data_IF_185422399788
#
_entry.id   IF_185422399788
#
_cell.length_a   1.000
_cell.length_b   1.000
_cell.length_c   1.000
_cell.angle_alpha   90.00
_cell.angle_beta   90.00
_cell.angle_gamma   90.00
#
_symmetry.space_group_name_H-M   'P 1'
#
loop_
_entity.id
_entity.type
_entity.pdbx_description
1 polymer ?
#
# COMPACT_ATOMS: atom_id res chain seq x y z
N UNK A 1 24.31 -60.36 -2.63
CA UNK A 1 24.47 -59.09 -2.67
C UNK A 1 23.34 -58.39 -3.77
N UNK A 2 22.15 -57.83 -3.78
CA UNK A 2 21.69 -57.26 -4.66
C UNK A 2 20.94 -55.83 -3.76
N UNK A 3 21.00 -54.77 -3.79
CA UNK A 3 21.24 -53.28 -3.16
C UNK A 3 20.20 -52.95 -4.28
N UNK A 4 18.99 -53.11 -3.52
CA UNK A 4 17.69 -52.32 -3.97
C UNK A 4 18.01 -50.72 -3.54
N UNK A 5 18.39 -49.63 -4.55
CA UNK A 5 18.42 -48.37 -4.37
C UNK A 5 17.00 -48.01 -4.44
N UNK A 6 16.16 -47.52 -3.33
CA UNK A 6 14.93 -46.83 -3.59
C UNK A 6 15.45 -45.51 -3.27
N UNK A 7 15.47 -45.17 -4.43
CA UNK A 7 15.63 -43.43 -4.32
C UNK A 7 14.59 -42.97 -4.46
N UNK A 8 13.87 -42.16 -3.01
CA UNK A 8 12.85 -41.61 -2.41
C UNK A 8 12.87 -40.29 -3.75
N UNK A 9 11.69 -40.62 -4.58
CA UNK A 9 10.80 -39.45 -5.38
C UNK A 9 10.03 -38.56 -3.64
N UNK A 10 11.06 -38.18 -3.39
CA UNK A 10 10.47 -36.96 -2.44
C UNK A 10 11.01 -35.47 -2.79
N UNK A 11 9.85 -35.54 -4.67
CA UNK A 11 9.99 -34.33 -5.23
C UNK A 11 9.02 -33.73 -4.39
N UNK A 12 9.03 -33.13 -3.53
CA UNK A 12 8.40 -32.36 -2.39
C UNK A 12 7.13 -31.53 -3.08
N UNK A 13 6.18 -31.31 -3.46
CA UNK A 13 5.12 -30.77 -3.71
C UNK A 13 5.92 -29.16 -2.94
N UNK A 14 6.75 -28.50 -3.94
CA UNK A 14 6.54 -27.28 -3.89
C UNK A 14 5.64 -25.96 -4.37
N UNK A 15 4.29 -26.29 -4.10
CA UNK A 15 3.53 -25.45 -4.40
C UNK A 15 3.75 -24.07 -4.83
N UNK A 16 3.90 -23.53 -6.10
CA UNK A 16 4.20 -22.11 -6.26
C UNK A 16 4.26 -20.43 -5.42
N UNK A 17 5.06 -21.13 -4.40
CA UNK A 17 5.26 -19.93 -3.68
C UNK A 17 4.28 -18.65 -4.41
N UNK A 18 3.09 -18.13 -3.98
CA UNK A 18 2.35 -17.17 -4.53
C UNK A 18 2.96 -15.94 -4.04
N UNK A 19 3.52 -15.58 -5.02
CA UNK A 19 4.63 -14.17 -4.86
C UNK A 19 3.83 -13.01 -4.29
N UNK A 20 3.41 -12.91 -3.29
CA UNK A 20 2.99 -11.18 -2.70
C UNK A 20 3.48 -10.67 -2.58
N UNK A 21 3.21 -9.01 -2.04
CA UNK A 21 3.97 -8.12 -1.91
C UNK A 21 3.25 -7.99 0.28
N UNK A 22 4.42 -7.18 0.82
CA UNK A 22 4.09 -6.95 2.13
C UNK A 22 4.68 -5.41 1.89
N UNK A 23 3.81 -4.58 2.74
CA UNK A 23 4.63 -3.26 3.22
C UNK A 23 4.01 -3.42 4.59
N UNK A 24 5.10 -2.60 5.33
CA UNK A 24 4.74 -2.32 6.42
C UNK A 24 4.63 -0.62 6.77
N UNK A 25 4.10 0.00 7.62
CA UNK A 25 5.10 1.80 7.83
C UNK A 25 3.26 2.16 8.68
N UNK A 26 4.10 3.62 8.83
CA UNK A 26 3.28 4.44 9.74
C UNK A 26 2.08 5.00 8.57
N UNK A 27 0.94 5.65 8.85
CA UNK A 27 0.10 6.60 7.99
C UNK A 27 -0.29 7.31 9.30
N UNK A 28 -0.45 8.34 9.15
CA UNK A 28 -0.80 9.64 9.70
C UNK A 28 -0.78 9.21 11.51
N UNK A 29 0.83 8.86 11.57
CA UNK A 29 1.28 8.11 12.88
C UNK A 29 0.81 6.66 12.80
N UNK A 30 -0.29 6.23 12.78
CA UNK A 30 -0.92 5.06 12.78
C UNK A 30 -0.15 3.49 12.33
N UNK A 31 0.40 2.95 12.60
CA UNK A 31 0.81 1.58 12.01
C UNK A 31 -0.05 0.87 10.89
N UNK A 32 0.53 0.19 9.85
CA UNK A 32 -0.35 -0.15 9.33
C UNK A 32 0.97 -1.31 8.69
N UNK A 33 0.23 -2.52 8.43
CA UNK A 33 0.18 -3.66 7.45
C UNK A 33 -0.52 -3.87 6.04
N UNK A 34 0.00 -4.24 4.75
CA UNK A 34 -0.75 -4.58 3.87
C UNK A 34 0.07 -5.56 3.05
N UNK A 35 -0.76 -6.71 3.05
CA UNK A 35 -0.12 -7.80 2.18
C UNK A 35 -1.35 -7.99 1.13
N UNK A 36 -0.55 -8.29 0.18
CA UNK A 36 -1.35 -8.22 -1.36
C UNK A 36 -0.92 -9.14 -2.21
N UNK A 37 -1.63 -9.85 -3.09
CA UNK A 37 -1.32 -10.66 -4.05
C UNK A 37 -0.59 -9.62 -5.30
N UNK A 38 1.05 -10.68 -5.35
CA UNK A 38 1.30 -10.23 -6.85
C UNK A 38 1.04 -9.91 -8.19
N UNK A 39 1.47 -9.22 -8.94
CA UNK A 39 0.82 -9.10 -10.35
C UNK A 39 0.92 -10.19 -11.01
N UNK A 40 -0.64 -10.71 -11.46
CA UNK A 40 -1.20 -12.05 -12.03
C UNK A 40 -1.29 -12.74 -10.99
N UNK A 41 -1.31 -12.57 -9.76
CA UNK A 41 -1.82 -14.08 -8.84
C UNK A 41 -3.05 -13.67 -8.82
N UNK A 42 -3.42 -15.07 -7.91
CA UNK A 42 -4.84 -14.93 -7.54
C UNK A 42 -5.28 -14.01 -6.27
N UNK A 43 -6.14 -13.78 -6.45
CA UNK A 43 -6.97 -12.41 -5.81
C UNK A 43 -6.24 -11.50 -5.64
N UNK A 44 -5.70 -11.50 -6.96
CA UNK A 44 -5.12 -9.76 -7.17
C UNK A 44 -6.86 -8.43 -7.05
N UNK A 45 -6.26 -7.76 -6.46
CA UNK A 45 -7.16 -6.66 -6.13
C UNK A 45 -8.05 -7.07 -4.64
N UNK A 46 -7.83 -7.88 -4.00
CA UNK A 46 -7.72 -8.49 -2.46
C UNK A 46 -6.52 -8.10 -1.77
N UNK A 47 -7.04 -7.19 -0.84
CA UNK A 47 -5.46 -7.10 -0.16
C UNK A 47 -6.31 -7.44 1.71
N UNK A 48 -5.20 -7.71 2.60
CA UNK A 48 -5.38 -8.28 3.67
C UNK A 48 -4.59 -6.78 4.41
N UNK A 49 -5.25 -5.97 5.19
CA UNK A 49 -4.87 -4.75 5.85
C UNK A 49 -4.59 -5.06 7.20
N UNK A 50 -3.55 -4.59 7.89
CA UNK A 50 -3.84 -4.29 9.77
C UNK A 50 -3.29 -3.15 10.08
N UNK A 51 -4.35 -2.67 10.85
CA UNK A 51 -4.69 -0.97 10.70
C UNK A 51 -4.38 -0.98 12.47
N UNK A 52 -3.52 -0.34 13.32
CA UNK A 52 -3.02 -0.43 14.75
C UNK A 52 -3.60 -1.48 15.78
N UNK A 53 -2.91 -2.53 14.67
CA UNK A 53 -3.75 -4.06 15.44
C UNK A 53 -4.44 -4.71 15.21
N UNK A 54 -5.17 -4.18 13.95
CA UNK A 54 -7.26 -4.47 13.64
C UNK A 54 -6.57 -5.41 12.43
N UNK A 55 -7.14 -6.63 12.04
CA UNK A 55 -6.98 -7.26 10.24
C UNK A 55 -8.23 -6.81 9.64
N UNK A 56 -8.21 -6.45 8.74
CA UNK A 56 -8.96 -6.01 7.57
C UNK A 56 -8.81 -6.96 6.35
N UNK A 57 -10.30 -7.16 5.43
CA UNK A 57 -9.96 -8.05 4.08
C UNK A 57 -10.50 -6.63 3.31
N UNK A 58 -10.27 -6.42 2.26
CA UNK A 58 -10.21 -4.98 1.82
C UNK A 58 -10.34 -5.75 0.23
N UNK A 59 -11.87 -5.77 -0.44
CA UNK A 59 -12.04 -5.63 -2.03
C UNK A 59 -11.83 -4.66 -2.21
N UNK A 60 -10.87 -4.01 -3.26
CA UNK A 60 -10.69 -3.17 -3.82
C UNK A 60 -11.72 -3.48 -5.08
N UNK A 61 -11.87 -4.30 -6.06
CA UNK A 61 -13.29 -4.16 -7.16
C UNK A 61 -14.56 -3.22 -6.75
N UNK A 62 -15.00 -4.14 -5.11
CA UNK A 62 -15.59 -3.73 -4.55
C UNK A 62 -16.01 -2.40 -3.98
N UNK A 63 -14.58 -2.26 -3.39
CA UNK A 63 -14.84 -0.91 -2.67
C UNK A 63 -15.14 -1.02 -1.17
N UNK A 64 -14.66 -2.38 -0.30
CA UNK A 64 -15.28 -2.88 0.42
C UNK A 64 -14.31 -3.15 1.61
N UNK A 65 -14.59 -3.25 2.88
CA UNK A 65 -13.87 -3.50 3.52
C UNK A 65 -14.66 -4.40 5.21
N UNK A 66 -14.11 -5.52 5.45
CA UNK A 66 -14.42 -6.55 6.39
C UNK A 66 -13.49 -7.10 7.46
N UNK A 67 -13.91 -7.03 8.82
CA UNK A 67 -15.33 -6.91 9.09
C UNK A 67 -16.12 -5.73 8.48
N UNK A 68 -16.69 -5.38 7.93
CA UNK A 68 -17.70 -3.74 7.96
C UNK A 68 -17.37 -3.26 9.47
N UNK A 69 -16.54 -2.01 9.75
CA UNK A 69 -16.96 -1.25 11.07
C UNK A 69 -18.12 -0.28 10.41
N UNK A 70 -18.97 0.05 11.63
CA UNK A 70 -20.40 0.85 11.31
C UNK A 70 -19.87 1.58 10.37
N UNK A 71 -19.82 1.20 8.97
CA UNK A 71 -19.72 2.37 7.70
C UNK A 71 -20.55 3.51 8.05
N UNK A 72 -19.95 4.44 8.55
CA UNK A 72 -20.05 6.31 7.95
C UNK A 72 -19.41 6.25 6.57
N UNK A 73 -20.27 5.40 5.41
CA UNK A 73 -19.98 6.06 3.85
C UNK A 73 -20.46 7.36 3.93
N UNK A 74 -19.29 8.09 4.11
CA UNK A 74 -19.42 9.27 4.01
C UNK A 74 -19.91 9.22 2.51
N UNK A 75 -21.01 9.57 2.12
CA UNK A 75 -21.80 10.39 1.10
C UNK A 75 -20.91 11.35 0.54
N UNK A 76 -20.01 11.59 -0.28
CA UNK A 76 -19.30 12.78 -0.52
C UNK A 76 -19.81 14.32 -0.67
N UNK A 77 -20.57 14.40 0.42
CA UNK A 77 -20.89 15.60 0.58
C UNK A 77 -19.75 16.46 0.09
N UNK A 78 -19.51 17.03 -0.67
CA UNK A 78 -18.15 17.77 -1.03
C UNK A 78 -17.15 18.23 -0.30
N UNK A 79 -16.23 17.10 -0.27
CA UNK A 79 -14.99 17.26 0.58
C UNK A 79 -14.94 19.00 0.25
N UNK A 80 -13.54 19.45 0.95
CA UNK A 80 -12.88 20.47 0.66
C UNK A 80 -12.07 21.04 -0.68
N UNK A 81 -12.91 21.39 -1.63
CA UNK A 81 -12.25 21.68 -2.83
C UNK A 81 -10.50 21.96 -2.73
N UNK A 82 -10.21 20.87 -3.11
CA UNK A 82 -8.86 20.82 -3.14
C UNK A 82 -8.06 21.86 -4.51
N UNK A 83 -7.44 22.45 -4.11
CA UNK A 83 -6.07 23.50 -5.18
C UNK A 83 -5.32 22.41 -6.08
N UNK A 84 -4.82 23.37 -6.75
CA UNK A 84 -3.78 22.76 -7.87
C UNK A 84 -2.63 22.03 -7.16
N UNK A 85 -2.51 20.68 -7.26
CA UNK A 85 -1.53 19.75 -6.40
C UNK A 85 -0.83 19.61 -7.28
N UNK A 86 0.76 19.77 -6.94
CA UNK A 86 1.86 19.30 -7.83
C UNK A 86 3.21 18.44 -6.84
N UNK A 87 3.61 17.67 -7.52
CA UNK A 87 4.83 16.93 -6.98
C UNK A 87 6.35 17.39 -7.95
N UNK A 88 6.74 18.39 -7.55
CA UNK A 88 8.21 19.30 -8.12
C UNK A 88 9.39 18.16 -7.62
N UNK A 89 10.14 17.41 -8.59
CA UNK A 89 11.38 17.27 -8.60
C UNK A 89 12.20 17.96 -7.66
N UNK A 90 13.23 17.71 -6.88
CA UNK A 90 14.12 18.44 -6.47
C UNK A 90 15.82 18.23 -6.47
N UNK A 91 15.52 16.41 -6.49
CA UNK A 91 16.88 15.92 -7.08
C UNK A 91 16.92 14.46 -6.71
N UNK A 92 17.84 13.87 -6.73
CA UNK A 92 17.88 12.72 -6.68
C UNK A 92 18.21 12.24 -5.14
N UNK A 93 17.02 10.79 -5.22
CA UNK A 93 16.66 10.41 -3.86
C UNK A 93 17.58 9.29 -3.50
N UNK A 94 17.85 8.83 -2.54
CA UNK A 94 18.23 6.94 -2.00
C UNK A 94 18.22 6.37 -3.21
N UNK A 95 18.86 5.38 -3.77
CA UNK A 95 19.35 4.19 -4.67
C UNK A 95 18.99 2.98 -3.92
N UNK A 96 17.44 2.78 -4.35
CA UNK A 96 16.18 1.17 -3.77
C UNK A 96 16.67 0.18 -4.59
N UNK A 97 17.28 -1.22 -4.78
CA UNK A 97 17.68 -2.03 -5.47
C UNK A 97 18.00 -1.59 -6.71
N UNK A 98 18.52 -0.80 -6.66
CA UNK A 98 19.64 -0.21 -8.47
C UNK A 98 18.98 0.78 -8.76
N UNK A 99 17.52 1.12 -8.18
CA UNK A 99 16.92 2.33 -8.76
C UNK A 99 17.08 3.30 -7.70
N UNK A 100 17.57 4.58 -8.77
CA UNK A 100 17.25 6.13 -7.87
C UNK A 100 16.18 6.57 -7.44
N UNK A 101 16.07 6.75 -6.08
CA UNK A 101 14.47 7.58 -5.94
C UNK A 101 14.62 8.97 -6.51
N UNK A 102 14.00 9.78 -5.90
CA UNK A 102 13.23 11.20 -6.03
C UNK A 102 12.79 11.93 -4.83
N UNK A 103 13.70 13.27 -4.71
CA UNK A 103 13.51 13.96 -3.65
C UNK A 103 12.55 14.89 -4.44
N UNK A 104 10.96 15.29 -3.49
CA UNK A 104 10.23 16.52 -4.43
C UNK A 104 9.57 17.20 -3.20
N UNK A 105 9.24 17.99 -4.16
CA UNK A 105 8.21 19.16 -2.67
C UNK A 105 6.40 18.98 -3.60
N UNK A 106 5.82 18.59 -2.12
CA UNK A 106 4.50 18.72 -2.82
C UNK A 106 3.75 20.39 -2.24
N UNK A 107 3.11 20.82 -3.71
CA UNK A 107 2.55 22.24 -3.60
C UNK A 107 1.03 21.92 -4.04
N UNK A 108 0.02 22.62 -3.39
CA UNK A 108 -1.30 23.12 -3.87
C UNK A 108 -0.90 24.67 -3.95
N UNK A 109 -1.69 25.16 -5.03
CA UNK A 109 -1.69 26.50 -5.39
C UNK A 109 -0.33 27.37 -5.16
N UNK A 110 0.59 26.23 -5.36
CA UNK A 110 1.87 27.32 -5.14
C UNK A 110 2.57 27.26 -3.78
N UNK A 111 1.73 27.15 -2.77
CA UNK A 111 1.97 27.00 -1.09
C UNK A 111 2.91 25.52 -1.24
N UNK A 112 3.62 25.11 -0.15
CA UNK A 112 4.53 24.00 0.38
C UNK A 112 3.25 23.48 1.57
N UNK A 113 3.23 22.02 0.81
CA UNK A 113 1.88 21.28 1.69
C UNK A 113 3.63 20.15 2.59
N UNK A 114 4.33 19.74 2.05
CA UNK A 114 5.10 18.92 2.28
C UNK A 114 5.93 18.54 1.24
N UNK A 115 6.88 17.15 1.71
CA UNK A 115 8.02 16.94 0.71
C UNK A 115 7.83 14.83 0.99
N UNK A 116 8.60 14.67 -0.17
CA UNK A 116 8.10 13.08 -0.51
C UNK A 116 9.54 12.48 -1.37
N UNK A 117 10.32 11.93 -0.59
CA UNK A 117 11.25 11.08 -0.95
C UNK A 117 10.43 9.62 -1.46
N UNK A 118 10.38 9.71 -3.32
CA UNK A 118 9.32 8.56 -3.79
C UNK A 118 10.66 7.54 -4.67
N UNK A 119 9.98 6.53 -4.93
CA UNK A 119 10.10 5.22 -6.03
C UNK A 119 9.56 5.42 -6.50
N UNK A 120 9.32 6.09 -8.07
CA UNK A 120 9.30 5.59 -9.14
C UNK A 120 8.58 4.53 -9.67
N UNK A 121 10.02 3.46 -9.55
CA UNK A 121 10.15 2.24 -10.43
C UNK A 121 8.85 1.09 -9.74
N UNK A 122 8.55 1.53 -8.11
CA UNK A 122 7.57 0.47 -7.41
C UNK A 122 5.97 1.06 -7.68
N UNK A 123 6.05 1.84 -8.06
CA UNK A 123 4.62 2.32 -8.24
C UNK A 123 3.78 1.56 -8.89
N UNK A 124 3.95 1.10 -9.77
CA UNK A 124 3.50 -0.10 -10.94
C UNK A 124 2.70 -1.25 -10.54
N UNK A 125 3.73 -2.00 -9.26
CA UNK A 125 3.83 -2.99 -8.08
C UNK A 125 2.79 -2.66 -7.31
N UNK A 126 2.49 -1.38 -6.68
CA UNK A 126 1.94 -1.00 -5.68
C UNK A 126 0.92 -0.10 -5.97
N UNK A 127 0.53 -0.24 -7.01
CA UNK A 127 -1.37 0.69 -7.32
C UNK A 127 -1.85 -0.25 -6.34
N UNK A 128 -2.04 -1.15 -6.33
CA UNK A 128 -3.13 -1.88 -5.36
C UNK A 128 -3.22 -1.58 -3.86
N UNK A 129 -1.99 -1.23 -3.47
CA UNK A 129 -1.64 -0.48 -2.48
C UNK A 129 -2.14 0.80 -1.56
N UNK A 130 -2.09 1.56 -2.88
CA UNK A 130 -2.40 2.88 -2.90
C UNK A 130 -3.60 3.28 -2.95
N UNK A 131 -4.69 2.17 -3.67
CA UNK A 131 -6.08 2.14 -3.51
C UNK A 131 -6.63 1.85 -2.23
N UNK A 132 -5.68 0.72 -2.02
CA UNK A 132 -6.10 0.03 -0.38
C UNK A 132 -5.98 1.23 0.63
N UNK A 133 -5.06 1.86 0.59
CA UNK A 133 -4.86 3.40 1.65
C UNK A 133 -6.05 4.24 1.32
N UNK A 134 -6.47 4.93 0.31
CA UNK A 134 -7.30 5.73 -0.48
C UNK A 134 -8.69 4.79 0.60
N UNK A 135 -9.00 3.95 0.18
CA UNK A 135 -10.00 2.89 1.09
C UNK A 135 -10.41 2.95 2.33
N UNK A 136 -8.68 2.75 2.76
CA UNK A 136 -9.09 2.79 4.27
C UNK A 136 -8.93 4.31 4.88
N UNK A 137 -8.50 5.36 4.30
CA UNK A 137 -8.64 6.98 4.46
C UNK A 137 -9.80 7.11 4.47
N UNK A 138 -11.08 6.79 3.51
CA UNK A 138 -12.21 6.87 3.87
C UNK A 138 -13.16 6.09 4.62
N UNK A 139 -12.50 5.20 5.28
CA UNK A 139 -13.04 4.43 6.42
C UNK A 139 -13.03 4.22 7.42
N UNK A 140 -11.87 4.78 7.73
CA UNK A 140 -11.10 4.96 9.42
C UNK A 140 -10.87 6.27 9.79
N UNK A 141 -11.34 6.32 10.52
CA UNK A 141 -11.11 8.17 11.28
C UNK A 141 -9.67 8.10 11.74
N UNK A 142 -8.69 7.37 12.03
CA UNK A 142 -7.86 7.29 12.33
C UNK A 142 -6.88 7.90 11.36
N UNK A 143 -7.19 7.82 10.13
CA UNK A 143 -6.20 7.87 8.85
C UNK A 143 -7.28 8.94 8.14
N UNK A 144 -7.67 9.59 8.87
CA UNK A 144 -8.60 10.64 7.63
C UNK A 144 -7.44 11.31 7.59
N UNK A 145 -7.07 12.04 6.03
CA UNK A 145 -6.23 13.12 6.05
C UNK A 145 -6.29 14.77 6.45
N UNK A 146 -5.12 15.14 6.99
CA UNK A 146 -5.51 16.46 7.65
C UNK A 146 -4.85 17.38 7.30
N UNK A 147 -5.59 18.31 6.86
CA UNK A 147 -5.11 19.84 6.41
C UNK A 147 -3.66 20.40 7.37
N UNK A 148 -2.64 20.54 6.58
CA UNK A 148 -1.26 21.02 7.12
C UNK A 148 -0.76 22.31 6.40
N UNK A 149 0.08 23.14 7.09
CA UNK A 149 0.93 24.27 6.21
C UNK A 149 -0.14 25.14 5.76
N UNK A 150 -1.30 25.36 5.83
CA UNK A 150 -2.57 25.96 4.89
C UNK A 150 -2.57 25.22 3.80
N UNK A 151 -2.86 23.92 3.61
CA UNK A 151 -2.83 23.47 2.36
C UNK A 151 -4.55 22.69 3.25
N UNK A 152 -5.14 21.88 1.89
CA UNK A 152 -6.28 21.00 2.16
C UNK A 152 -5.36 19.82 3.07
N UNK A 153 -6.83 19.07 3.44
CA UNK A 153 -6.65 17.41 3.68
C UNK A 153 -5.97 16.64 2.61
N UNK A 154 -4.97 16.64 2.22
CA UNK A 154 -4.55 15.73 0.63
C UNK A 154 -4.01 14.34 1.40
N UNK A 155 -5.02 13.59 0.46
CA UNK A 155 -5.09 12.06 0.97
C UNK A 155 -4.09 11.67 0.53
N UNK A 156 -4.05 10.34 0.64
CA UNK A 156 -2.51 9.52 0.01
C UNK A 156 -2.48 9.43 -1.03
N UNK A 157 -3.09 9.47 -2.33
CA UNK A 157 -3.18 9.67 -3.48
C UNK A 157 -1.97 10.69 -4.04
N UNK A 158 -2.46 12.12 -3.52
CA UNK A 158 -1.57 13.30 -3.78
C UNK A 158 -0.06 12.91 -3.35
N UNK A 159 0.54 12.19 -2.70
CA UNK A 159 1.59 11.85 -2.28
C UNK A 159 2.41 10.85 -2.93
N UNK A 160 1.67 10.18 -3.82
CA UNK A 160 1.86 8.82 -4.62
C UNK A 160 2.03 9.00 -6.44
N UNK A 161 1.78 10.04 -6.33
CA UNK A 161 1.55 10.63 -7.93
C UNK A 161 3.21 10.89 -9.06
N UNK A 162 3.88 10.77 -8.37
CA UNK A 162 5.72 10.55 -8.80
C UNK A 162 6.24 9.12 -8.20
N UNK A 163 5.18 8.31 -7.77
CA UNK A 163 6.03 6.95 -7.13
C UNK A 163 5.47 6.79 -5.85
N UNK A 164 6.36 5.35 -5.33
CA UNK A 164 5.95 4.94 -4.17
C UNK A 164 6.20 5.74 -3.19
N UNK A 165 5.61 6.60 -2.13
CA UNK A 165 6.69 6.99 -0.74
C UNK A 165 7.18 6.36 0.00
N UNK A 166 8.58 6.32 0.20
CA UNK A 166 9.46 6.05 1.17
C UNK A 166 9.11 7.05 2.48
N UNK A 167 9.22 8.50 2.21
CA UNK A 167 8.93 8.86 3.24
C UNK A 167 7.76 10.30 2.52
N UNK A 168 7.18 10.44 3.05
CA UNK A 168 5.85 11.85 3.16
C UNK A 168 5.94 12.18 4.02
N UNK A 169 5.80 14.00 4.22
CA UNK A 169 5.11 14.52 5.41
C UNK A 169 5.98 15.55 5.46
N UNK A 170 5.30 16.81 6.46
CA UNK A 170 5.60 18.15 6.33
C UNK A 170 7.22 18.54 7.67
N UNK A 171 7.14 19.70 7.89
CA UNK A 171 8.41 19.79 8.55
C UNK A 171 8.77 19.22 9.73
N UNK A 172 7.43 19.25 10.28
CA UNK A 172 7.75 18.59 11.69
C UNK A 172 7.13 16.90 12.25
N UNK A 173 6.44 16.68 10.68
CA UNK A 173 5.52 15.31 11.17
C UNK A 173 5.57 14.34 9.71
N UNK A 174 5.72 13.32 9.53
CA UNK A 174 5.60 12.16 8.72
C UNK A 174 4.05 12.32 8.44
N UNK A 175 3.80 12.14 7.27
CA UNK A 175 1.61 11.98 6.89
C UNK A 175 2.37 10.40 6.47
N UNK A 176 3.05 9.55 5.68
CA UNK A 176 3.48 8.66 5.86
C UNK A 176 4.88 8.26 5.72
N UNK A 177 5.21 6.96 6.18
CA UNK A 177 6.84 6.05 6.57
C UNK A 177 6.90 4.85 5.84
N UNK A 178 7.49 4.28 5.03
CA UNK A 178 7.52 3.03 4.80
C UNK A 178 8.96 2.51 5.51
N UNK A 179 8.59 1.38 6.46
CA UNK A 179 9.33 1.18 7.64
C UNK A 179 9.55 -0.29 6.97
N UNK A 180 8.99 -1.32 5.92
CA UNK A 180 9.33 -2.22 5.23
C UNK A 180 8.52 -2.82 3.97
N UNK A 181 9.35 -2.80 2.99
CA UNK A 181 8.60 -3.30 1.55
C UNK A 181 9.17 -5.01 1.30
N UNK A 182 8.80 -6.02 0.88
CA UNK A 182 9.13 -7.12 0.41
C UNK A 182 8.33 -8.09 -0.43
N UNK A 183 8.72 -7.84 -1.85
CA UNK A 183 8.09 -8.19 -3.34
C UNK A 183 8.00 -10.15 -3.07
N UNK A 184 9.14 -10.73 -2.44
CA UNK A 184 8.80 -12.17 -2.17
C UNK A 184 7.98 -12.39 -1.38
N UNK A 185 6.96 -12.23 -0.51
CA UNK A 185 6.35 -12.51 0.45
C UNK A 185 5.19 -13.49 0.46
N UNK A 186 5.34 -14.40 1.22
CA UNK A 186 4.26 -15.49 1.05
C UNK A 186 3.19 -15.21 1.46
N UNK A 187 2.32 -15.42 0.50
CA UNK A 187 0.71 -14.74 0.82
C UNK A 187 -0.09 -15.66 0.07
N UNK A 188 -0.20 -16.43 1.48
CA UNK A 188 -1.38 -17.91 0.95
C UNK A 188 -2.89 -16.96 0.95
N UNK A 189 -3.61 -16.89 -0.15
CA UNK A 189 -4.38 -16.61 -0.20
C UNK A 189 -5.53 -17.81 0.27
N UNK A 190 -6.19 -17.93 1.65
CA UNK A 190 -7.32 -18.89 2.02
C UNK A 190 -7.91 -19.25 0.58
N UNK A 191 -7.55 -20.55 0.26
CA UNK A 191 -8.65 -21.52 -0.35
C UNK A 191 -10.31 -21.64 0.28
N UNK A 192 -11.07 -21.01 -0.11
CA UNK A 192 -12.02 -21.31 0.49
C UNK A 192 -12.34 -22.78 0.56
N UNK A 193 -13.78 -23.82 1.27
CA UNK A 193 -13.48 -24.69 1.54
C UNK A 193 -13.79 -25.36 0.33
N UNK A 194 -13.56 -25.38 -0.42
CA UNK A 194 -13.48 -25.74 -1.67
C UNK A 194 -12.42 -25.08 -2.85
N UNK A 195 -11.56 -24.93 -1.85
CA UNK A 195 -10.00 -24.48 -2.99
C UNK A 195 -10.78 -23.36 -3.81
N UNK A 196 -11.51 -22.49 -3.86
CA UNK A 196 -12.05 -21.69 -5.09
C UNK A 196 -10.81 -20.20 -4.59
N UNK A 197 -10.33 -19.64 -4.99
CA UNK A 197 -9.86 -17.85 -4.77
C UNK A 197 -11.20 -17.18 -5.64
N UNK A 198 -11.97 -16.37 -4.60
CA UNK A 198 -12.12 -15.10 -5.13
C UNK A 198 -12.00 -14.98 -6.74
N UNK A 199 -12.88 -15.17 -7.57
CA UNK A 199 -12.10 -14.55 -9.19
C UNK A 199 -12.50 -13.38 -9.01
#
# INVERSE_FOLDING_TARGET
MRRACAILAGLLLAAPASAGILIEGRLEGVPLRLELAGPGEPGEGLVRATVAGEPLLLDLARGTIEPARGSRTRTAAGGPEVGLVQLTPLGGGATMAGHVGAWQLLTEDGRICGEVLASAWMLRFLEPAVRALELLEAHDPRLEPRARHGCSPLGFRYWTTQGWPLLAGGRSEAVFVTERIRFDHPFPWPSGPDGMVPR
#
